data_IF_813293309513
#
_entry.id   IF_813293309513
#
_cell.length_a   1.000
_cell.length_b   1.000
_cell.length_c   1.000
_cell.angle_alpha   90.00
_cell.angle_beta   90.00
_cell.angle_gamma   90.00
#
_symmetry.space_group_name_H-M   'P 1'
#
loop_
_entity.id
_entity.type
_entity.pdbx_description
1 polymer ?
#
# COMPACT_ATOMS: atom_id res chain seq x y z
N UNK A 1 11.18 -15.81 2.06
CA UNK A 1 10.76 -15.84 3.09
C UNK A 1 9.65 -14.35 3.18
N UNK A 2 8.75 -14.73 3.18
CA UNK A 2 8.01 -13.48 3.96
C UNK A 2 8.15 -13.28 4.94
N UNK A 3 7.80 -12.38 5.04
CA UNK A 3 8.11 -11.29 6.91
C UNK A 3 6.59 -11.58 7.58
N UNK A 4 6.92 -11.77 8.79
CA UNK A 4 5.76 -11.24 10.14
C UNK A 4 4.94 -10.53 9.61
N UNK A 5 3.95 -10.33 9.81
CA UNK A 5 2.88 -9.15 9.97
C UNK A 5 3.56 -8.17 10.87
N UNK A 6 4.43 -8.08 12.20
CA UNK A 6 4.76 -7.11 12.80
C UNK A 6 5.97 -6.39 12.16
N UNK A 7 6.67 -7.58 11.80
CA UNK A 7 8.04 -6.60 10.50
C UNK A 7 7.67 -6.13 9.56
N UNK A 8 6.06 -6.26 9.04
CA UNK A 8 5.89 -5.68 7.73
C UNK A 8 5.50 -4.26 7.83
N UNK A 9 4.65 -4.23 9.29
CA UNK A 9 4.15 -3.45 10.19
C UNK A 9 5.30 -2.20 10.49
N UNK A 10 6.38 -2.58 10.84
CA UNK A 10 7.33 -1.74 11.52
C UNK A 10 7.90 -1.20 9.59
N UNK A 11 7.94 -1.94 8.78
CA UNK A 11 8.55 -1.49 7.61
C UNK A 11 7.60 -0.33 6.94
N UNK A 12 6.27 -0.64 7.13
CA UNK A 12 5.55 -0.03 6.19
C UNK A 12 5.21 1.65 7.11
N UNK A 13 5.16 1.43 8.38
CA UNK A 13 5.41 2.77 9.65
C UNK A 13 6.35 3.47 9.23
N UNK A 14 7.21 3.35 8.78
CA UNK A 14 9.06 4.16 8.58
C UNK A 14 8.33 5.14 7.60
N UNK A 15 8.10 4.70 6.73
CA UNK A 15 7.36 6.17 5.64
C UNK A 15 5.83 6.30 5.68
N UNK A 16 5.62 7.70 6.11
CA UNK A 16 4.89 8.20 5.79
C UNK A 16 3.25 8.03 4.05
N UNK A 17 4.37 7.86 3.10
CA UNK A 17 3.54 7.76 1.81
C UNK A 17 3.37 5.81 2.25
N UNK A 18 4.20 4.81 2.28
CA UNK A 18 3.72 3.79 2.67
C UNK A 18 2.35 3.41 3.50
N UNK A 19 2.87 4.53 4.38
CA UNK A 19 0.91 4.03 5.83
C UNK A 19 0.07 4.84 4.43
N UNK A 20 -0.11 5.58 3.50
CA UNK A 20 -1.35 6.51 3.28
C UNK A 20 -1.52 5.26 1.90
N UNK A 21 -0.73 4.91 1.35
CA UNK A 21 -0.78 4.39 0.02
C UNK A 21 -1.65 3.01 0.71
N UNK A 22 -1.25 2.12 1.70
CA UNK A 22 -1.23 0.63 2.32
C UNK A 22 -3.21 1.07 2.62
N UNK A 23 -3.09 2.16 3.44
CA UNK A 23 -4.80 2.99 3.50
C UNK A 23 -5.54 2.66 2.91
N UNK A 24 -5.19 3.71 1.40
CA UNK A 24 -6.25 3.74 0.49
C UNK A 24 -6.45 2.68 -0.31
N UNK A 25 -5.26 1.75 0.00
CA UNK A 25 -5.43 0.20 -1.08
C UNK A 25 -6.18 -0.71 -0.15
N UNK A 26 -6.35 -0.70 1.36
CA UNK A 26 -6.97 -1.32 1.88
C UNK A 26 -8.34 -1.27 1.61
N UNK A 27 -9.02 0.15 1.02
CA UNK A 27 -10.44 0.66 1.15
C UNK A 27 -11.06 -0.44 -0.45
N UNK A 28 -9.80 -0.36 -1.17
CA UNK A 28 -9.96 -0.71 -2.72
C UNK A 28 -9.02 -0.76 -3.40
N UNK A 29 -8.68 -1.51 -4.48
CA UNK A 29 -7.84 -1.23 -5.54
C UNK A 29 -8.02 0.22 -6.04
N UNK A 30 -6.73 0.67 -6.69
CA UNK A 30 -6.70 2.02 -7.13
C UNK A 30 -5.54 2.29 -8.44
N UNK A 31 -5.79 3.10 -9.51
CA UNK A 31 -4.76 3.34 -10.17
C UNK A 31 -3.79 4.68 -9.51
N UNK A 32 -2.76 4.72 -9.59
CA UNK A 32 -1.85 6.14 -9.19
C UNK A 32 -2.58 6.93 -9.48
N UNK A 33 -3.15 7.77 -10.32
CA UNK A 33 -4.09 8.62 -10.07
C UNK A 33 -4.69 9.14 -9.14
N UNK A 34 -5.22 8.24 -9.19
CA UNK A 34 -6.42 8.17 -7.66
C UNK A 34 -5.87 8.27 -6.57
N UNK A 35 -4.77 7.42 -6.06
CA UNK A 35 -3.84 7.07 -5.21
C UNK A 35 -3.23 8.84 -5.01
N UNK A 36 -2.68 9.29 -5.76
CA UNK A 36 -2.43 10.57 -5.70
C UNK A 36 -3.13 11.60 -5.51
N UNK A 37 -4.13 11.62 -5.43
CA UNK A 37 -5.70 12.64 -5.41
C UNK A 37 -6.05 12.07 -3.70
N UNK A 38 -6.05 11.09 -3.78
CA UNK A 38 -7.01 10.24 -2.52
C UNK A 38 -6.03 10.41 -1.34
N UNK A 39 -4.95 10.22 -1.50
CA UNK A 39 -3.82 10.69 -0.49
C UNK A 39 -3.19 11.81 -0.31
N UNK A 40 -3.43 12.89 -1.33
CA UNK A 40 -2.80 14.58 -1.28
C UNK A 40 -1.44 14.52 -1.69
N UNK A 41 -0.72 13.51 -2.29
CA UNK A 41 0.60 12.81 -2.45
C UNK A 41 1.17 13.36 -3.82
N UNK A 42 2.19 14.28 -4.19
CA UNK A 42 3.30 14.25 -5.73
C UNK A 42 3.18 12.46 -5.91
N UNK A 43 2.49 12.97 -7.52
CA UNK A 43 2.93 11.52 -8.18
C UNK A 43 3.93 10.31 -8.10
N UNK A 44 5.28 11.08 -7.67
CA UNK A 44 6.44 10.59 -7.62
C UNK A 44 6.77 9.79 -6.16
N UNK A 45 6.42 10.73 -5.26
CA UNK A 45 5.81 9.88 -3.85
C UNK A 45 5.25 8.60 -3.75
N UNK A 46 3.74 8.35 -4.79
CA UNK A 46 3.12 7.45 -4.92
C UNK A 46 3.95 6.59 -5.45
N UNK A 47 4.96 6.70 -6.53
CA UNK A 47 4.69 5.67 -7.74
C UNK A 47 6.16 5.04 -6.66
N UNK A 48 6.87 6.13 -5.92
CA UNK A 48 8.33 5.54 -5.17
C UNK A 48 7.80 5.02 -4.06
N UNK A 49 6.58 4.95 -3.71
CA UNK A 49 5.49 3.55 -2.09
C UNK A 49 5.05 2.55 -2.95
N UNK A 50 4.39 2.87 -4.43
CA UNK A 50 3.88 1.74 -4.64
C UNK A 50 5.05 0.48 -4.88
N UNK A 51 5.97 1.07 -5.93
CA UNK A 51 7.27 -0.05 -5.98
C UNK A 51 7.81 -0.42 -4.50
N UNK A 52 8.10 0.33 -3.69
CA UNK A 52 8.59 0.07 -2.41
C UNK A 52 7.60 -1.33 -2.14
N UNK A 53 6.30 -0.59 -1.69
CA UNK A 53 5.37 -1.91 -1.25
C UNK A 53 5.53 -3.03 -1.63
N UNK A 54 5.37 -3.56 -3.53
CA UNK A 54 5.16 -4.33 -3.96
C UNK A 54 6.78 -5.24 -4.12
N UNK A 55 7.74 -4.46 -3.84
CA UNK A 55 8.81 -5.14 -3.60
C UNK A 55 8.91 -5.85 -2.27
N UNK A 56 8.30 -5.88 -1.83
CA UNK A 56 7.86 -6.03 -0.03
C UNK A 56 7.09 -7.03 -0.37
N UNK A 57 6.19 -7.63 -1.11
CA UNK A 57 5.53 -8.54 -1.80
C UNK A 57 3.81 -8.13 -0.84
N UNK A 58 3.53 -6.97 -0.29
CA UNK A 58 2.22 -6.14 0.46
C UNK A 58 1.28 -5.82 -0.70
N UNK A 59 1.56 -5.32 -1.63
CA UNK A 59 1.28 -4.76 -3.06
C UNK A 59 1.09 -5.37 -3.94
N UNK A 60 0.54 -5.65 -4.84
CA UNK A 60 0.21 -6.65 -6.21
C UNK A 60 -0.38 -5.76 -7.73
N UNK A 61 -0.10 -5.73 -8.60
CA UNK A 61 -0.57 -5.04 -10.33
C UNK A 61 -1.51 -6.11 -10.40
N UNK A 62 -2.72 -5.72 -10.12
CA UNK A 62 -4.25 -5.97 -11.30
C UNK A 62 -4.25 -7.00 -12.47
N UNK A 63 -3.24 -6.11 -13.13
CA UNK A 63 -3.01 -5.97 -14.61
C UNK A 63 -1.53 -6.40 -15.11
N UNK A 64 -1.74 -6.85 -16.98
CA UNK A 64 -1.08 -7.11 -16.97
C UNK A 64 0.70 -6.10 -17.05
N UNK A 65 1.57 -6.65 -16.42
CA UNK A 65 2.83 -5.43 -16.53
C UNK A 65 3.18 -4.95 -17.71
N UNK A 66 2.69 -5.07 -18.80
CA UNK A 66 3.31 -4.44 -20.16
C UNK A 66 1.77 -3.27 -20.27
N UNK A 67 1.00 -3.27 -19.58
CA UNK A 67 -0.02 -2.00 -19.11
C UNK A 67 1.19 -0.92 -18.73
N UNK A 68 0.78 0.45 -19.34
CA UNK A 68 0.93 1.66 -18.79
C UNK A 68 0.20 2.84 -18.41
N UNK A 69 -1.26 2.56 -19.22
CA UNK A 69 -2.31 3.61 -18.53
C UNK A 69 -3.34 2.46 -17.62
N UNK A 70 -4.21 2.96 -16.56
CA UNK A 70 -5.00 2.20 -16.10
C UNK A 70 -3.76 0.89 -15.09
N UNK A 71 -2.75 1.26 -14.60
CA UNK A 71 -2.28 0.37 -14.01
C UNK A 71 -2.82 -0.10 -12.45
N UNK A 72 -3.61 -0.81 -12.25
CA UNK A 72 -4.22 -1.16 -11.20
C UNK A 72 -4.05 -1.72 -9.73
N UNK A 73 -3.72 -1.08 -8.74
CA UNK A 73 -2.83 -1.96 -7.64
C UNK A 73 -4.00 -2.40 -6.52
N UNK A 74 -3.73 -3.23 -5.57
CA UNK A 74 -4.45 -3.99 -4.90
C UNK A 74 -3.45 -4.30 -3.76
N UNK A 75 -3.86 -4.28 -2.46
CA UNK A 75 -2.96 -5.17 -1.55
C UNK A 75 -3.07 -7.00 -1.87
N UNK A 76 -2.46 -7.73 -1.30
CA UNK A 76 -2.06 -8.95 -1.37
C UNK A 76 -2.89 -9.38 -0.16
N UNK A 77 -3.18 -10.72 -0.09
CA UNK A 77 -3.36 -11.53 1.60
C UNK A 77 -2.13 -10.99 2.36
N UNK A 78 -1.39 -10.90 2.48
CA UNK A 78 -0.24 -10.66 3.52
C UNK A 78 0.07 -9.11 3.66
N UNK A 79 -0.45 -7.97 2.57
CA UNK A 79 -0.82 -6.52 2.92
C UNK A 79 -1.87 -6.11 3.54
N UNK A 80 -2.82 -6.92 3.30
CA UNK A 80 -3.73 -7.07 3.85
C UNK A 80 -3.78 -7.36 5.57
N UNK A 81 -3.19 -8.66 5.81
CA UNK A 81 -2.99 -9.02 7.41
C UNK A 81 -2.06 -8.23 8.20
N UNK A 82 -0.76 -7.52 7.29
CA UNK A 82 -0.24 -6.33 7.70
C UNK A 82 -0.67 -5.18 8.28
N UNK A 83 -1.64 -4.51 6.96
CA UNK A 83 -2.77 -3.87 7.58
C UNK A 83 -3.66 -3.49 8.42
N UNK A 84 -4.33 -4.79 8.88
CA UNK A 84 -5.10 -5.79 10.27
C UNK A 84 -4.42 -5.41 11.16
N UNK A 85 -3.55 -5.61 11.05
CA UNK A 85 -2.48 -5.91 12.37
C UNK A 85 -1.91 -4.37 12.65
N UNK A 86 -1.29 -3.67 11.92
CA UNK A 86 -1.74 -2.50 12.12
C UNK A 86 -2.26 -1.02 12.80
N UNK A 87 -3.88 -1.91 12.43
CA UNK A 87 -5.15 -1.23 13.29
C UNK A 87 -5.27 -1.67 14.50
N UNK A 88 -5.39 -3.06 14.84
CA UNK A 88 -5.30 -3.70 15.73
C UNK A 88 -3.94 -3.81 16.64
N UNK A 89 -2.85 -3.44 16.11
CA UNK A 89 -1.82 -2.80 17.72
C UNK A 89 -2.04 -1.49 17.70
N UNK A 90 -2.84 -0.10 17.27
CA UNK A 90 -2.67 1.14 17.25
C UNK A 90 -2.03 1.38 16.91
N UNK A 91 -1.31 0.98 15.69
CA UNK A 91 0.14 1.46 14.73
C UNK A 91 -0.49 3.25 13.89
N UNK A 92 -1.40 2.33 13.72
CA UNK A 92 -2.42 3.62 12.86
C UNK A 92 -3.84 3.69 13.17
N UNK A 93 -4.34 5.23 12.84
CA UNK A 93 -6.01 5.38 13.20
C UNK A 93 -6.41 4.74 12.42
N UNK A 94 -7.83 3.61 12.74
CA UNK A 94 -8.64 3.80 11.55
C UNK A 94 -9.40 4.73 10.99
N UNK A 95 -10.07 4.35 9.82
CA UNK A 95 -10.78 5.85 9.14
C UNK A 95 -11.75 6.16 10.15
N UNK A 96 -11.87 7.30 10.30
CA UNK A 96 -13.61 7.49 11.36
C UNK A 96 -14.43 7.40 10.49
#
# INVERSE_FOLDING_TARGET
MGGTAAADAGYVKGSKHRVAVMRRLAQSPAIPKELKNDTDRPYSRVSDAVDDLRDQGLVELLVPEKQTKGRLYALTDRGEECWEFMIESSMVEPDP
#
